data_IF_142031229393
#
_entry.id   IF_142031229393
#
_cell.length_a   1.000
_cell.length_b   1.000
_cell.length_c   1.000
_cell.angle_alpha   90.00
_cell.angle_beta   90.00
_cell.angle_gamma   90.00
#
_symmetry.space_group_name_H-M   'P 1'
#
loop_
_entity.id
_entity.type
_entity.pdbx_description
1 polymer ?
#
# COMPACT_ATOMS: atom_id res chain seq x y z
N UNK A 1 -11.34 18.95 4.82
CA UNK A 1 -10.37 17.86 4.99
C UNK A 1 -10.58 16.21 4.53
N UNK A 2 -10.11 16.10 3.18
CA UNK A 2 -10.24 14.59 2.49
C UNK A 2 -9.10 14.00 1.90
N UNK A 3 -7.80 14.22 2.97
CA UNK A 3 -6.95 13.26 2.16
C UNK A 3 -7.06 12.13 2.68
N UNK A 4 -7.14 11.02 1.99
CA UNK A 4 -6.97 9.55 2.36
C UNK A 4 -6.00 9.12 2.29
N UNK A 5 -4.79 8.44 2.67
CA UNK A 5 -3.98 8.04 2.32
C UNK A 5 -3.90 6.76 1.56
N UNK A 6 -2.85 6.82 0.19
CA UNK A 6 -2.30 6.06 -0.50
C UNK A 6 -1.41 5.44 -0.15
N UNK A 7 -0.82 4.01 -0.07
CA UNK A 7 0.09 3.46 0.05
C UNK A 7 0.70 2.74 -1.14
N UNK A 8 1.52 2.89 -1.92
CA UNK A 8 2.42 1.87 -2.72
C UNK A 8 3.61 0.70 -2.68
N UNK A 9 3.09 -0.16 -2.78
CA UNK A 9 4.53 -0.91 -2.01
C UNK A 9 4.80 -2.00 -3.01
N UNK A 10 6.34 -2.23 -2.97
CA UNK A 10 7.06 -3.01 -4.16
C UNK A 10 8.45 -3.67 -3.62
N UNK A 11 8.57 -4.68 -3.78
CA UNK A 11 10.36 -5.37 -3.81
C UNK A 11 11.06 -4.29 -4.62
N UNK A 12 10.33 -4.02 -5.66
CA UNK A 12 11.41 -3.16 -6.67
C UNK A 12 11.22 -1.34 -6.09
N UNK A 13 11.49 -0.59 -7.02
CA UNK A 13 11.24 0.51 -6.99
C UNK A 13 10.00 1.20 -6.65
N UNK A 14 8.46 0.78 -7.06
CA UNK A 14 7.74 1.44 -6.64
C UNK A 14 6.63 2.05 -8.10
N UNK A 15 7.61 1.86 -9.09
CA UNK A 15 7.18 2.75 -9.89
C UNK A 15 5.53 1.94 -10.73
N UNK A 16 6.01 1.04 -11.30
CA UNK A 16 5.06 0.07 -11.25
C UNK A 16 3.52 0.22 -10.74
N UNK A 17 3.71 0.27 -8.95
CA UNK A 17 2.44 0.08 -8.60
C UNK A 17 1.76 1.84 -8.67
N UNK A 18 3.05 2.73 -8.14
CA UNK A 18 2.24 4.04 -8.81
C UNK A 18 1.80 4.65 -9.86
N UNK A 19 2.74 4.13 -10.86
CA UNK A 19 1.45 4.28 -12.21
C UNK A 19 0.21 3.67 -12.42
N UNK A 20 0.08 2.41 -11.96
CA UNK A 20 -0.96 2.01 -12.13
C UNK A 20 -1.97 2.15 -11.29
N UNK A 21 -1.68 2.20 -10.06
CA UNK A 21 -2.66 3.14 -9.07
C UNK A 21 -3.22 4.47 -9.23
N UNK A 22 -2.24 5.10 -9.58
CA UNK A 22 -2.96 6.77 -10.22
C UNK A 22 -3.78 6.80 -11.44
N UNK A 23 -3.29 5.28 -12.37
CA UNK A 23 -4.40 5.77 -13.49
C UNK A 23 -5.91 5.03 -13.05
N UNK A 24 -6.04 4.32 -11.91
CA UNK A 24 -6.90 3.73 -11.29
C UNK A 24 -7.50 4.89 -10.48
N UNK A 25 -6.85 5.61 -9.81
CA UNK A 25 -7.02 6.95 -9.03
C UNK A 25 -8.04 7.75 -9.91
N UNK A 26 -7.30 8.27 -11.13
CA UNK A 26 -7.82 9.38 -11.74
C UNK A 26 -9.00 8.98 -12.34
N UNK A 27 -9.94 8.03 -11.98
CA UNK A 27 -11.55 8.31 -12.42
C UNK A 27 -11.96 8.28 -11.06
N UNK A 28 -11.48 8.91 -9.89
CA UNK A 28 -12.36 9.49 -9.06
C UNK A 28 -12.02 11.14 -8.77
N UNK A 29 -12.78 11.60 -8.11
CA UNK A 29 -12.87 12.67 -7.76
C UNK A 29 -12.27 13.12 -6.42
N UNK A 30 -11.31 12.76 -6.06
CA UNK A 30 -10.39 13.02 -4.76
C UNK A 30 -9.19 13.03 -4.59
N UNK A 31 -8.42 13.87 -4.17
CA UNK A 31 -7.25 14.01 -3.67
C UNK A 31 -6.63 13.38 -2.59
N UNK A 32 -6.17 12.15 -2.56
CA UNK A 32 -5.02 11.52 -1.86
C UNK A 32 -3.50 12.07 -1.75
N UNK A 33 -3.38 11.89 0.45
CA UNK A 33 -1.77 11.63 0.02
C UNK A 33 -1.52 10.29 -0.06
N UNK A 34 -0.17 10.14 -1.28
CA UNK A 34 0.21 9.24 -1.54
C UNK A 34 1.45 9.24 -1.11
N UNK A 35 2.13 7.87 -0.63
CA UNK A 35 3.18 7.42 0.00
C UNK A 35 3.61 6.21 -0.53
N UNK A 36 5.19 6.51 -0.94
CA UNK A 36 5.62 5.14 -1.79
C UNK A 36 6.39 4.22 -1.01
N UNK A 37 7.14 2.86 -1.04
CA UNK A 37 7.32 2.18 0.36
C UNK A 37 7.99 0.98 -0.81
N UNK A 38 9.48 1.83 -1.78
CA UNK A 38 9.90 1.18 -2.25
C UNK A 38 10.77 -0.26 -1.67
N UNK A 39 11.40 -1.11 -2.11
CA UNK A 39 12.55 -2.06 -1.34
C UNK A 39 12.16 -3.20 -0.47
N UNK A 40 10.64 -3.35 -0.50
CA UNK A 40 9.88 -4.17 0.71
C UNK A 40 10.19 -5.60 0.30
N UNK A 41 11.65 -5.87 -0.04
CA UNK A 41 12.10 -7.24 0.35
C UNK A 41 12.21 -8.43 1.09
N UNK A 42 12.08 -8.30 2.18
CA UNK A 42 12.29 -8.94 3.62
C UNK A 42 11.04 -9.18 4.39
N UNK A 43 10.51 -10.05 5.30
CA UNK A 43 9.75 -9.67 6.10
C UNK A 43 9.75 -9.15 6.65
N UNK A 44 10.89 -8.26 7.82
CA UNK A 44 11.11 -7.79 8.56
C UNK A 44 10.70 -6.10 8.28
N UNK A 45 10.90 -5.69 6.83
CA UNK A 45 10.36 -4.65 6.62
C UNK A 45 8.41 -4.39 6.12
N UNK A 46 8.05 -5.72 5.77
CA UNK A 46 6.79 -6.34 5.53
C UNK A 46 6.39 -5.90 6.99
N UNK A 47 6.68 -6.14 7.75
CA UNK A 47 6.15 -5.57 9.57
C UNK A 47 6.83 -4.21 9.88
N UNK A 48 7.37 -3.68 9.15
CA UNK A 48 7.55 -2.18 9.23
C UNK A 48 6.38 -1.32 8.80
N UNK A 49 6.25 -1.91 6.93
CA UNK A 49 5.16 -1.53 6.65
C UNK A 49 3.47 -1.64 7.15
N UNK A 50 2.81 -2.57 7.63
CA UNK A 50 2.12 -3.05 8.36
C UNK A 50 1.85 -1.87 9.52
N UNK A 51 3.18 -1.56 10.24
CA UNK A 51 2.70 -0.80 11.33
C UNK A 51 2.37 0.55 11.11
N UNK A 52 3.30 0.81 9.62
CA UNK A 52 3.09 2.20 9.39
C UNK A 52 1.70 2.47 8.79
N UNK A 53 1.06 1.54 7.86
CA UNK A 53 -0.23 1.58 7.63
C UNK A 53 -1.29 1.30 8.57
N UNK A 54 -1.25 0.61 9.21
CA UNK A 54 -2.22 0.53 10.85
C UNK A 54 -2.20 1.72 11.74
N UNK A 55 -0.94 2.26 11.72
CA UNK A 55 -0.95 3.55 12.35
C UNK A 55 -1.56 4.31 11.70
N UNK A 56 -1.50 4.89 10.38
CA UNK A 56 -1.42 5.90 9.79
C UNK A 56 -3.69 6.03 9.64
N UNK A 57 -4.29 4.60 9.63
CA UNK A 57 -5.60 4.00 9.73
C UNK A 57 -6.20 4.91 10.91
N UNK A 58 -5.33 4.77 11.93
CA UNK A 58 -5.66 4.79 13.77
C UNK A 58 -5.77 6.47 13.50
N UNK A 59 -4.51 6.75 13.14
CA UNK A 59 -4.17 8.93 13.49
C UNK A 59 -5.71 9.36 12.29
N UNK A 60 -5.74 9.24 10.99
CA UNK A 60 -6.44 9.24 10.71
C UNK A 60 -8.22 9.02 10.18
N UNK A 61 -7.85 8.03 11.70
CA UNK A 61 -9.43 7.27 11.38
C UNK A 61 -10.07 7.34 10.43
N UNK A 62 -9.37 6.87 9.25
CA UNK A 62 -9.87 6.69 7.55
C UNK A 62 -9.22 5.35 7.16
N UNK A 63 -9.68 4.14 6.55
CA UNK A 63 -8.81 3.23 6.19
C UNK A 63 -8.19 3.30 5.05
N UNK A 64 -6.78 3.31 4.86
CA UNK A 64 -5.83 4.04 3.65
C UNK A 64 -6.08 2.90 3.02
N UNK A 65 -5.84 2.71 1.40
CA UNK A 65 -5.97 2.09 0.57
C UNK A 65 -4.07 1.89 0.06
N UNK A 66 -4.02 0.62 -0.01
CA UNK A 66 -2.74 0.01 -0.48
C UNK A 66 -2.57 -0.92 -1.77
N UNK A 67 -2.16 -0.36 -2.58
CA UNK A 67 -1.61 -1.15 -3.84
C UNK A 67 -0.18 -1.88 -3.52
N UNK A 68 -0.43 -2.91 -4.26
CA UNK A 68 1.04 -3.83 -3.71
C UNK A 68 1.09 -4.31 -5.61
N UNK A 69 2.63 -5.00 -5.40
CA UNK A 69 3.38 -4.70 -6.74
C UNK A 69 4.10 -6.78 -5.82
N UNK A 70 3.78 -6.33 -4.86
CA UNK A 70 4.70 -7.82 -3.96
C UNK A 70 4.50 -9.55 -4.66
N UNK A 71 5.62 -9.80 -5.20
CA UNK A 71 5.37 -11.28 -5.81
C UNK A 71 5.89 -12.64 -4.75
N UNK A 72 6.71 -12.27 -3.85
CA UNK A 72 7.21 -12.87 -2.72
C UNK A 72 6.03 -13.36 -1.56
N UNK A 73 5.80 -14.59 -1.72
CA UNK A 73 4.51 -15.15 -1.29
C UNK A 73 4.51 -14.59 0.26
N UNK A 74 5.39 -15.01 1.34
CA UNK A 74 5.64 -14.81 2.48
C UNK A 74 6.05 -13.07 2.99
N UNK A 75 6.53 -12.26 2.24
CA UNK A 75 6.15 -10.97 2.51
C UNK A 75 4.61 -10.60 2.33
N UNK A 76 3.78 -10.87 1.24
CA UNK A 76 2.67 -10.67 0.60
C UNK A 76 1.94 -11.19 1.93
N UNK A 77 1.84 -12.23 2.50
CA UNK A 77 1.21 -12.90 3.85
C UNK A 77 1.24 -11.61 4.60
N UNK A 78 2.72 -11.59 5.02
CA UNK A 78 2.30 -10.47 6.34
C UNK A 78 1.28 -9.71 6.03
N UNK A 79 1.55 -8.74 4.96
CA UNK A 79 0.93 -7.45 4.25
C UNK A 79 -0.71 -7.90 4.97
N UNK A 80 -0.77 -9.38 4.05
CA UNK A 80 -2.34 -9.03 3.94
C UNK A 80 -2.82 -9.51 5.59
N UNK A 81 -2.31 -10.50 6.59
CA UNK A 81 -2.66 -10.45 7.78
C UNK A 81 -2.98 -9.63 8.58
N UNK A 82 -1.38 -8.77 8.87
CA UNK A 82 -1.30 -7.22 9.31
C UNK A 82 -2.19 -6.87 9.17
N UNK A 83 -2.50 -6.16 7.65
CA UNK A 83 -3.17 -4.75 7.11
C UNK A 83 -4.38 -4.48 7.51
N UNK A 84 -4.71 -3.67 8.21
CA UNK A 84 -5.68 -3.09 8.11
C UNK A 84 -6.50 -1.75 6.79
N UNK A 85 -5.41 -1.83 6.17
CA UNK A 85 -5.55 -1.01 4.98
C UNK A 85 -6.46 -2.05 3.55
N UNK A 86 -6.82 -1.08 2.56
CA UNK A 86 -7.74 -1.61 1.62
C UNK A 86 -6.57 -2.23 0.68
N UNK A 87 -6.02 -3.27 0.82
CA UNK A 87 -5.20 -3.84 0.19
C UNK A 87 -5.45 -4.39 -1.40
N UNK A 88 -4.66 -3.66 -2.69
CA UNK A 88 -5.39 -3.91 -4.07
C UNK A 88 -4.17 -4.50 -4.65
N UNK A 89 -4.06 -6.26 -4.74
CA UNK A 89 -3.25 -6.56 -5.43
C UNK A 89 -2.96 -6.57 -6.89
N UNK A 90 -1.76 -5.90 -7.62
CA UNK A 90 -1.67 -5.82 -9.10
C UNK A 90 -1.72 -6.75 -9.96
N UNK A 91 -0.87 -7.58 -9.17
CA UNK A 91 -0.41 -9.27 -9.82
C UNK A 91 -1.22 -10.26 -9.22
N UNK A 92 -2.15 -10.18 -8.28
CA UNK A 92 -3.06 -11.54 -7.93
C UNK A 92 -2.19 -12.78 -7.95
N UNK A 93 -1.08 -12.74 -7.06
CA UNK A 93 -0.37 -14.10 -6.99
C UNK A 93 -0.98 -14.69 -5.73
#
# INVERSE_FOLDING_TARGET
MHTRTVFFISDGTGITAETFGNAILAQFEFKPRHVRLPFIDSVDKAHQVVRQVNHTAEVEGRKPIVFTTLVNVEILQVIEVGCKGMLLDMFGT
#
